data_IF_387577699604
#
_entry.id   IF_387577699604
#
_cell.length_a   1.000
_cell.length_b   1.000
_cell.length_c   1.000
_cell.angle_alpha   90.00
_cell.angle_beta   90.00
_cell.angle_gamma   90.00
#
_symmetry.space_group_name_H-M   'P 1'
#
loop_
_entity.id
_entity.type
_entity.pdbx_description
1 polymer ?
#
# COMPACT_ATOMS: atom_id res chain seq x y z
N UNK A 1 -19.90 2.40 -3.74
CA UNK A 1 -18.27 2.30 -4.07
C UNK A 1 -17.85 0.85 -3.74
N UNK A 2 -18.39 0.61 -2.28
CA UNK A 2 -18.07 -0.42 -1.30
C UNK A 2 -18.32 -1.63 -1.21
N UNK A 3 -19.31 -1.86 -2.14
CA UNK A 3 -19.89 -2.68 -2.64
C UNK A 3 -19.58 -4.04 -3.94
N UNK A 4 -18.65 -3.16 -4.39
CA UNK A 4 -18.03 -3.58 -5.58
C UNK A 4 -16.87 -4.83 -4.92
N UNK A 5 -15.93 -4.20 -4.36
CA UNK A 5 -14.98 -4.92 -3.40
C UNK A 5 -15.42 -6.53 -2.49
N UNK A 6 -16.15 -5.34 -1.90
CA UNK A 6 -17.07 -6.75 -0.65
C UNK A 6 -17.54 -7.76 -1.96
N UNK A 7 -18.10 -7.85 -3.23
CA UNK A 7 -18.30 -8.67 -3.85
C UNK A 7 -17.21 -9.46 -4.54
N UNK A 8 -16.43 -8.83 -5.13
CA UNK A 8 -14.86 -9.30 -5.53
C UNK A 8 -14.41 -10.40 -5.07
N UNK A 9 -14.10 -10.27 -3.03
CA UNK A 9 -13.70 -10.84 -2.24
C UNK A 9 -14.16 -12.04 -1.92
N UNK A 10 -15.75 -11.63 -1.86
CA UNK A 10 -16.45 -12.63 -1.66
C UNK A 10 -16.55 -14.23 -2.93
N UNK A 11 -16.75 -13.34 -4.27
CA UNK A 11 -16.34 -14.43 -5.48
C UNK A 11 -15.08 -14.99 -5.73
N UNK A 12 -14.40 -14.77 -5.18
CA UNK A 12 -12.89 -15.02 -5.56
C UNK A 12 -11.88 -15.74 -4.73
N UNK A 13 -12.47 -15.90 -3.40
CA UNK A 13 -11.76 -17.45 -2.00
C UNK A 13 -11.11 -16.12 -1.74
N UNK A 14 -10.10 -15.49 -2.33
CA UNK A 14 -9.05 -14.56 -0.97
C UNK A 14 -9.11 -14.61 0.02
N UNK A 15 -7.79 -14.61 0.50
CA UNK A 15 -7.76 -14.66 2.24
C UNK A 15 -7.40 -12.79 2.19
N UNK A 16 -8.41 -12.65 2.61
CA UNK A 16 -8.25 -10.62 2.97
C UNK A 16 -7.68 -10.43 4.61
N UNK A 17 -6.62 -10.16 4.67
CA UNK A 17 -6.23 -9.74 5.89
C UNK A 17 -6.10 -8.59 6.14
N UNK A 18 -6.78 -7.65 6.69
CA UNK A 18 -7.37 -6.05 7.13
C UNK A 18 -6.36 -6.19 8.31
N UNK A 19 -5.62 -4.91 8.54
CA UNK A 19 -4.02 -4.43 9.52
C UNK A 19 -3.43 -5.16 10.26
N UNK A 20 -2.88 -5.86 8.70
CA UNK A 20 -2.06 -6.71 8.88
C UNK A 20 -1.12 -6.05 7.96
N UNK A 21 -0.12 -4.90 8.84
CA UNK A 21 0.98 -3.95 8.41
C UNK A 21 2.75 -4.63 8.16
N UNK A 22 2.74 -4.90 6.78
CA UNK A 22 3.82 -5.25 6.80
C UNK A 22 5.28 -4.41 6.98
N UNK A 23 6.29 -4.80 7.47
CA UNK A 23 7.12 -3.89 8.02
C UNK A 23 8.66 -4.47 7.25
N UNK A 24 8.66 -5.61 6.90
CA UNK A 24 9.99 -5.83 6.53
C UNK A 24 9.45 -7.05 5.15
N UNK A 25 10.36 -7.14 4.40
CA UNK A 25 9.96 -8.14 2.92
C UNK A 25 11.39 -8.98 2.94
N UNK A 26 11.82 -10.31 3.45
CA UNK A 26 12.89 -10.46 3.00
C UNK A 26 13.42 -11.73 1.96
N UNK A 27 13.89 -11.70 1.07
CA UNK A 27 14.20 -13.03 0.44
C UNK A 27 14.98 -14.04 0.63
N UNK A 28 14.21 -15.38 0.62
CA UNK A 28 15.32 -16.80 1.05
C UNK A 28 15.28 -17.66 -0.19
N UNK A 29 16.35 -18.23 0.22
CA UNK A 29 16.49 -19.19 -0.70
C UNK A 29 14.51 -19.73 -1.31
N UNK A 30 14.48 -19.89 -1.95
CA UNK A 30 13.14 -20.57 -2.88
C UNK A 30 11.85 -19.77 -1.97
N UNK A 31 12.27 -18.60 -1.87
CA UNK A 31 11.05 -17.68 -1.11
C UNK A 31 10.90 -16.87 -0.56
N UNK A 32 9.97 -16.09 0.01
CA UNK A 32 10.10 -14.49 1.22
C UNK A 32 9.47 -15.17 2.30
N UNK A 33 10.04 -14.27 3.39
CA UNK A 33 9.53 -13.96 4.62
C UNK A 33 9.18 -12.37 4.79
N UNK A 34 8.09 -12.40 4.86
CA UNK A 34 7.12 -10.96 5.63
C UNK A 34 7.03 -10.67 7.05
N UNK A 35 7.99 -9.63 8.04
CA UNK A 35 7.39 -9.36 8.83
C UNK A 35 6.59 -8.54 8.96
N UNK A 36 5.51 -8.72 9.89
CA UNK A 36 4.49 -7.85 9.96
C UNK A 36 4.80 -7.11 11.05
N UNK A 37 3.85 -6.06 11.42
CA UNK A 37 3.38 -5.65 12.69
C UNK A 37 3.51 -7.08 13.98
N UNK A 38 3.63 -6.20 15.15
CA UNK A 38 4.10 -7.12 16.78
C UNK A 38 5.13 -8.34 16.46
N UNK A 39 5.91 -8.44 15.11
CA UNK A 39 7.07 -9.07 15.46
C UNK A 39 6.66 -10.66 14.66
N UNK A 40 5.63 -10.65 14.12
CA UNK A 40 5.12 -11.95 13.42
C UNK A 40 5.91 -12.17 12.49
N UNK A 41 6.22 -13.07 12.22
CA UNK A 41 6.65 -13.59 10.80
C UNK A 41 5.68 -14.78 9.95
N UNK A 42 5.77 -14.53 8.65
CA UNK A 42 5.06 -15.51 7.55
C UNK A 42 5.99 -15.55 6.19
N UNK A 43 6.01 -16.98 6.36
CA UNK A 43 7.01 -17.58 5.02
C UNK A 43 5.67 -17.63 3.50
N UNK A 44 6.03 -17.55 2.38
CA UNK A 44 5.50 -17.59 0.87
C UNK A 44 6.39 -17.90 0.04
N UNK A 45 5.48 -18.58 -1.35
CA UNK A 45 6.56 -19.20 -1.82
C UNK A 45 7.21 -18.06 -3.04
N UNK A 46 5.91 -17.07 -3.37
CA UNK A 46 5.81 -15.98 -4.13
C UNK A 46 5.29 -14.39 -3.46
N UNK A 47 5.92 -13.20 -3.71
CA UNK A 47 5.59 -12.42 -3.62
C UNK A 47 5.25 -11.16 -4.55
N UNK A 48 3.81 -10.84 -4.78
CA UNK A 48 3.65 -9.75 -5.79
C UNK A 48 3.02 -8.52 -4.94
N UNK A 49 3.68 -7.09 -5.42
CA UNK A 49 3.66 -6.09 -4.16
C UNK A 49 2.42 -5.22 -5.51
N UNK A 50 1.84 -5.00 -4.48
CA UNK A 50 0.58 -4.31 -4.80
C UNK A 50 0.90 -2.65 -4.12
N UNK A 51 2.05 -1.95 -3.93
CA UNK A 51 2.20 -0.95 -3.49
C UNK A 51 3.01 0.59 -4.12
N UNK A 52 3.14 1.43 -3.93
CA UNK A 52 3.96 2.15 -4.54
C UNK A 52 5.25 2.32 -4.46
N UNK A 53 6.07 2.25 -5.57
CA UNK A 53 7.57 1.84 -5.51
C UNK A 53 8.56 2.44 -4.75
N UNK A 54 8.39 3.30 -4.46
CA UNK A 54 9.77 3.72 -3.47
C UNK A 54 8.85 3.30 -2.06
N UNK A 55 7.63 2.74 -1.19
CA UNK A 55 7.04 2.27 -0.37
C UNK A 55 7.64 0.90 -0.81
N UNK A 56 7.51 0.38 -1.80
CA UNK A 56 7.49 -1.34 -1.79
C UNK A 56 9.30 -1.22 -1.58
N UNK A 57 10.00 -0.39 -2.23
CA UNK A 57 11.38 -0.38 -2.09
C UNK A 57 12.01 -0.23 -0.63
N UNK A 58 11.44 0.37 0.46
CA UNK A 58 11.30 1.11 1.77
C UNK A 58 10.86 -0.46 2.46
N UNK A 59 10.01 -1.35 1.88
CA UNK A 59 10.32 -2.52 3.07
C UNK A 59 11.17 -3.31 2.44
N UNK A 60 11.42 -3.91 1.61
CA UNK A 60 12.43 -4.42 1.05
C UNK A 60 13.91 -4.59 1.87
N UNK A 61 14.48 -5.57 2.44
CA UNK A 61 15.39 -5.47 3.44
C UNK A 61 16.71 -5.84 2.68
N UNK A 62 16.61 -6.08 1.69
CA UNK A 62 17.56 -6.49 0.90
C UNK A 62 17.44 -6.32 -1.03
N UNK A 63 17.20 -4.92 -1.33
CA UNK A 63 16.74 -4.13 -2.41
C UNK A 63 18.19 -3.96 -3.37
N UNK A 64 18.07 -4.81 -4.36
CA UNK A 64 19.31 -4.24 -5.12
C UNK A 64 19.74 -3.03 -5.59
N UNK A 65 20.76 -2.97 -5.93
CA UNK A 65 21.00 -1.60 -6.60
C UNK A 65 20.68 -1.37 -8.02
N UNK A 66 20.06 -2.45 -8.59
CA UNK A 66 19.14 -2.39 -9.61
C UNK A 66 17.96 -2.49 -9.65
N UNK A 67 17.45 -2.37 -8.70
CA UNK A 67 15.92 -2.09 -8.30
C UNK A 67 15.70 -0.88 -7.51
N UNK A 68 16.87 -0.20 -6.94
CA UNK A 68 16.71 1.06 -6.22
C UNK A 68 17.11 1.98 -7.43
N UNK A 69 17.44 1.79 -8.47
CA UNK A 69 18.00 2.60 -9.38
C UNK A 69 16.39 2.98 -10.40
N UNK A 70 15.76 1.54 -10.68
CA UNK A 70 14.53 1.30 -11.38
C UNK A 70 13.57 1.95 -10.52
N UNK A 71 13.28 2.04 -9.03
CA UNK A 71 12.40 1.94 -8.73
C UNK A 71 12.36 3.62 -7.47
N UNK A 72 13.55 3.83 -7.50
CA UNK A 72 13.82 5.05 -6.61
C UNK A 72 13.91 6.59 -7.64
N UNK A 73 13.91 6.46 -8.85
CA UNK A 73 13.43 7.42 -9.94
C UNK A 73 11.78 8.09 -9.67
N UNK A 74 11.01 7.04 -9.10
CA UNK A 74 9.10 7.45 -9.30
C UNK A 74 8.95 8.03 -8.43
N UNK A 75 9.29 9.45 -8.52
CA UNK A 75 8.43 10.30 -7.90
C UNK A 75 6.85 10.39 -7.55
N UNK A 76 6.03 10.32 -6.14
CA UNK A 76 5.00 10.61 -6.06
C UNK A 76 4.82 11.69 -5.81
N UNK A 77 3.82 12.23 -5.76
CA UNK A 77 3.04 13.51 -5.38
C UNK A 77 2.14 13.13 -4.59
N UNK A 78 2.28 14.21 -3.11
CA UNK A 78 1.17 13.88 -1.94
C UNK A 78 -0.07 14.55 -2.13
N UNK A 79 -0.82 13.56 -2.36
CA UNK A 79 -2.08 13.99 -2.76
C UNK A 79 -3.06 14.09 -0.89
N UNK A 80 -3.06 15.59 -0.67
CA UNK A 80 -4.04 15.92 0.48
C UNK A 80 -5.81 15.65 0.07
N UNK A 81 -6.17 15.20 0.58
CA UNK A 81 -7.62 14.69 0.50
C UNK A 81 -8.53 15.25 1.85
N UNK A 82 -9.08 16.57 1.97
CA UNK A 82 -9.98 16.64 2.89
C UNK A 82 -11.71 16.74 2.85
N UNK A 83 -12.19 15.61 3.34
CA UNK A 83 -13.62 15.72 3.36
C UNK A 83 -14.22 17.19 4.46
N UNK A 84 -15.25 17.40 2.93
CA UNK A 84 -15.57 18.49 4.09
C UNK A 84 -17.46 18.02 3.66
N UNK A 85 -18.03 18.56 4.89
CA UNK A 85 -19.53 18.33 5.02
C UNK A 85 -20.13 19.79 5.11
N UNK A 86 -21.25 19.66 5.28
CA UNK A 86 -22.60 20.96 5.80
C UNK A 86 -22.13 21.40 6.93
N UNK A 87 -21.40 20.50 7.96
CA UNK A 87 -21.18 21.11 9.21
C UNK A 87 -19.84 21.88 9.44
N UNK A 88 -18.64 21.60 8.63
CA UNK A 88 -17.44 22.02 8.91
C UNK A 88 -17.62 23.33 8.64
N UNK A 89 -16.05 23.34 9.75
CA UNK A 89 -16.00 25.30 10.37
C UNK A 89 -14.64 26.06 9.64
N UNK A 90 -13.76 24.85 9.05
CA UNK A 90 -12.59 25.48 8.22
C UNK A 90 -12.61 26.50 6.96
N UNK A 91 -11.34 26.80 6.42
CA UNK A 91 -11.12 27.37 5.49
C UNK A 91 -10.92 26.45 4.14
N UNK A 92 -11.24 26.43 2.89
CA UNK A 92 -10.91 25.36 1.64
C UNK A 92 -9.22 26.37 1.15
N UNK A 93 -8.40 25.38 1.29
CA UNK A 93 -7.13 25.64 0.64
C UNK A 93 -7.49 26.45 -1.19
N UNK A 94 -7.30 27.61 -1.20
CA UNK A 94 -7.27 28.49 -2.28
C UNK A 94 -7.11 27.75 -3.72
N UNK A 95 -6.63 26.60 -3.75
CA UNK A 95 -6.64 25.68 -4.84
C UNK A 95 -7.19 24.08 -4.83
N UNK A 96 -8.20 23.98 -4.37
CA UNK A 96 -8.76 22.90 -4.20
C UNK A 96 -9.51 22.74 -5.37
N UNK A 97 -9.91 21.39 -5.56
CA UNK A 97 -10.38 20.88 -7.37
C UNK A 97 -12.06 19.91 -6.48
N UNK A 98 -12.92 20.72 -6.27
CA UNK A 98 -13.99 19.64 -5.95
C UNK A 98 -14.59 18.81 -7.03
N UNK A 99 -14.64 17.83 -6.20
CA UNK A 99 -14.89 16.36 -7.02
C UNK A 99 -16.33 16.10 -6.63
N UNK A 100 -17.35 16.20 -7.88
CA UNK A 100 -18.83 15.97 -7.42
C UNK A 100 -19.22 14.47 -7.33
N UNK A 101 -19.99 13.60 -7.05
CA UNK A 101 -20.25 12.07 -7.79
C UNK A 101 -21.41 12.42 -7.47
#
# INVERSE_FOLDING_TARGET
>A
YQTLWERLVATTGVDVRLNSKVRQVRRQDGGVVLQLEAGREEAFDWLVMAAPMPQALALMADASDEERDLFGSYNFHELSVSLWNQSSTGVLPSDYKLFSF
#
